data_IF_824366181009
#
_entry.id   IF_824366181009
#
_cell.length_a   1.000
_cell.length_b   1.000
_cell.length_c   1.000
_cell.angle_alpha   90.00
_cell.angle_beta   90.00
_cell.angle_gamma   90.00
#
_symmetry.space_group_name_H-M   'P 1'
#
loop_
_entity.id
_entity.type
_entity.pdbx_description
1 polymer ?
#
# COMPACT_ATOMS: atom_id res chain seq x y z
N UNK A 1 -3.11 21.48 -5.84
CA UNK A 1 -2.06 21.59 -4.78
C UNK A 1 -0.88 21.41 -5.13
N UNK A 2 -0.45 20.07 -5.60
CA UNK A 2 0.74 19.54 -6.02
C UNK A 2 1.65 19.97 -7.14
N UNK A 3 0.95 20.68 -8.29
CA UNK A 3 1.24 21.51 -9.09
C UNK A 3 2.04 22.89 -8.88
N UNK A 4 1.18 23.20 -7.90
CA UNK A 4 2.23 24.74 -7.06
C UNK A 4 2.57 23.96 -5.65
N UNK A 5 3.42 22.97 -5.26
CA UNK A 5 4.21 22.22 -4.20
C UNK A 5 3.89 22.47 -3.10
N UNK A 6 2.04 22.70 -2.83
CA UNK A 6 1.58 22.23 -1.68
C UNK A 6 0.97 21.04 -1.54
N UNK A 7 1.14 20.73 -0.10
CA UNK A 7 0.75 19.50 0.48
C UNK A 7 -0.85 19.15 -0.21
N UNK A 8 -1.13 17.86 -0.40
CA UNK A 8 -2.79 17.76 -0.53
C UNK A 8 -2.97 17.12 0.74
N UNK A 9 -4.46 18.00 0.75
CA UNK A 9 -5.32 17.76 2.37
C UNK A 9 -5.47 15.81 2.32
N UNK A 10 -6.24 15.87 1.17
CA UNK A 10 -6.78 14.47 1.04
C UNK A 10 -5.80 13.04 0.77
N UNK A 11 -4.64 13.38 0.55
CA UNK A 11 -2.93 12.49 -0.07
C UNK A 11 -3.29 10.98 1.06
N UNK A 12 -3.44 10.79 2.04
CA UNK A 12 -3.44 9.76 2.53
C UNK A 12 -4.94 9.14 2.55
N UNK A 13 -5.86 9.45 2.18
CA UNK A 13 -6.97 8.69 1.44
C UNK A 13 -7.13 8.11 0.13
N UNK A 14 -6.56 8.83 -0.61
CA UNK A 14 -6.17 8.02 -2.16
C UNK A 14 -5.01 7.50 -2.31
N UNK A 15 -3.77 7.43 -1.51
CA UNK A 15 -2.74 7.07 -1.60
C UNK A 15 -2.43 5.30 -1.55
N UNK A 16 -3.59 5.51 -1.06
CA UNK A 16 -4.08 3.68 -0.19
C UNK A 16 -4.53 2.90 -1.08
N UNK A 17 -4.96 3.57 -2.32
CA UNK A 17 -5.57 2.70 -3.37
C UNK A 17 -5.44 2.96 -4.92
N UNK A 18 -4.58 1.63 -5.57
CA UNK A 18 -4.05 1.40 -6.73
C UNK A 18 -4.86 2.29 -7.90
N UNK A 19 -5.98 2.01 -7.91
CA UNK A 19 -7.27 2.67 -9.19
C UNK A 19 -6.99 3.65 -9.29
N UNK A 20 -6.61 4.72 -8.12
CA UNK A 20 -6.42 6.19 -8.03
C UNK A 20 -5.31 6.59 -8.27
N UNK A 21 -4.96 7.11 -9.49
CA UNK A 21 -3.79 6.62 -10.16
C UNK A 21 -3.37 8.08 -10.89
N UNK A 22 -4.20 8.19 -11.72
CA UNK A 22 -4.67 9.68 -12.71
C UNK A 22 -4.74 10.96 -11.94
N UNK A 23 -4.88 12.43 -12.55
CA UNK A 23 -4.79 13.22 -11.59
C UNK A 23 -6.98 13.63 -11.68
N UNK A 24 -7.17 13.05 -12.51
CA UNK A 24 -8.95 13.26 -12.71
C UNK A 24 -9.35 12.24 -11.78
N UNK A 25 -8.74 11.34 -11.61
CA UNK A 25 -9.00 9.93 -10.23
C UNK A 25 -9.16 10.52 -8.98
N UNK A 26 -7.75 11.52 -8.55
CA UNK A 26 -7.48 11.99 -7.32
C UNK A 26 -9.25 13.06 -7.47
N UNK A 27 -9.09 13.96 -8.25
CA UNK A 27 -9.47 15.04 -8.19
C UNK A 27 -11.11 14.51 -7.98
N UNK A 28 -11.46 13.33 -8.68
CA UNK A 28 -13.38 13.00 -8.72
C UNK A 28 -12.87 12.14 -6.99
N UNK A 29 -11.70 11.77 -6.76
CA UNK A 29 -12.26 11.07 -4.79
C UNK A 29 -12.16 12.66 -3.82
N UNK A 30 -11.41 12.89 -4.19
CA UNK A 30 -11.63 14.76 -3.49
C UNK A 30 -12.56 15.04 -3.78
N UNK A 31 -13.59 15.12 -4.86
CA UNK A 31 -14.95 16.10 -4.73
C UNK A 31 -15.91 14.79 -3.91
N UNK A 32 -15.45 13.40 -4.10
CA UNK A 32 -16.83 12.72 -3.30
C UNK A 32 -16.44 13.37 -1.58
N UNK A 33 -15.39 13.54 -0.94
CA UNK A 33 -14.46 13.37 -0.01
C UNK A 33 -15.78 15.02 0.46
N UNK A 34 -15.44 16.04 -0.06
CA UNK A 34 -15.73 17.09 -0.15
C UNK A 34 -17.44 17.24 0.09
N UNK A 35 -17.98 16.28 -1.25
CA UNK A 35 -19.69 16.44 -1.29
C UNK A 35 -20.04 15.68 0.03
N UNK A 36 -18.73 14.57 0.30
CA UNK A 36 -19.32 13.92 1.76
C UNK A 36 -19.64 15.24 3.11
N UNK A 37 -18.57 15.69 2.87
CA UNK A 37 -18.97 16.57 4.30
C UNK A 37 -19.57 17.64 3.64
N UNK A 38 -19.77 18.45 2.95
CA UNK A 38 -21.15 19.29 2.72
C UNK A 38 -22.57 18.70 3.15
N UNK A 39 -22.47 17.04 2.85
CA UNK A 39 -23.55 16.82 3.23
C UNK A 39 -23.78 16.20 4.53
N UNK A 40 -23.07 15.92 5.24
CA UNK A 40 -23.40 15.20 6.46
C UNK A 40 -22.22 16.68 7.52
N UNK A 41 -21.89 17.03 7.41
CA UNK A 41 -21.12 18.39 8.13
C UNK A 41 -19.82 18.05 8.98
N UNK A 42 -19.46 16.81 8.31
CA UNK A 42 -18.10 16.07 8.95
C UNK A 42 -17.26 15.31 8.02
N UNK A 43 -15.93 14.69 7.93
CA UNK A 43 -15.28 13.96 7.56
C UNK A 43 -16.20 12.71 7.53
N UNK A 44 -15.67 11.70 6.20
CA UNK A 44 -16.55 10.26 7.18
C UNK A 44 -15.10 9.45 7.75
N UNK A 45 -15.78 8.85 8.94
CA UNK A 45 -14.98 8.21 10.08
C UNK A 45 -13.60 7.11 9.22
N UNK A 46 -14.21 6.56 8.42
CA UNK A 46 -13.13 5.86 7.42
C UNK A 46 -13.25 5.79 5.92
N UNK A 47 -12.76 5.80 5.29
CA UNK A 47 -12.82 4.89 3.44
C UNK A 47 -12.25 3.74 3.14
N UNK A 48 -12.68 3.00 2.44
CA UNK A 48 -13.76 3.30 1.45
C UNK A 48 -15.43 3.26 2.42
N UNK A 49 -16.30 3.81 2.00
CA UNK A 49 -17.46 3.83 2.81
C UNK A 49 -18.61 2.98 1.83
N UNK A 50 -19.38 2.18 3.00
CA UNK A 50 -20.42 1.23 1.94
C UNK A 50 -21.96 1.35 3.13
N UNK A 51 -21.98 1.55 3.70
CA UNK A 51 -23.35 2.36 4.40
C UNK A 51 -22.78 3.92 4.17
N UNK A 52 -23.83 5.29 3.73
CA UNK A 52 -24.07 6.51 3.91
C UNK A 52 -25.66 6.58 5.11
N UNK A 53 -25.20 7.68 6.15
CA UNK A 53 -25.98 8.04 6.84
C UNK A 53 -27.17 8.52 5.77
N UNK A 54 -28.36 8.64 6.68
CA UNK A 54 -29.63 9.33 6.15
C UNK A 54 -29.07 10.45 5.57
N UNK A 55 -29.58 10.79 4.03
CA UNK A 55 -29.23 12.13 3.55
C UNK A 55 -30.54 12.80 2.92
N UNK A 56 -30.19 14.33 3.09
CA UNK A 56 -31.89 14.55 1.75
C UNK A 56 -32.31 14.18 0.33
N UNK A 57 -31.29 13.59 -0.19
CA UNK A 57 -31.27 13.50 -1.56
C UNK A 57 -31.04 12.40 -2.02
N UNK A 58 -31.21 11.38 -2.42
CA UNK A 58 -30.40 10.04 -3.02
C UNK A 58 -29.84 10.25 -4.17
N UNK A 59 -30.35 11.14 -5.02
CA UNK A 59 -28.76 11.64 -6.12
C UNK A 59 -27.60 12.27 -5.86
N UNK A 60 -27.35 12.56 -4.46
CA UNK A 60 -26.03 13.03 -3.50
C UNK A 60 -25.45 11.59 -3.02
N UNK A 61 -26.66 10.73 -2.31
CA UNK A 61 -26.13 9.10 -1.92
C UNK A 61 -25.50 8.43 -3.39
N UNK A 62 -26.25 8.54 -4.27
CA UNK A 62 -25.85 7.82 -5.85
C UNK A 62 -24.26 8.48 -6.20
N UNK A 63 -24.48 9.58 -5.55
CA UNK A 63 -22.38 10.27 -6.42
C UNK A 63 -21.23 9.78 -5.13
N UNK A 64 -21.86 10.00 -4.08
CA UNK A 64 -20.90 9.25 -2.93
C UNK A 64 -20.84 7.68 -3.00
N UNK A 65 -21.49 6.80 -3.24
CA UNK A 65 -21.77 5.28 -3.46
C UNK A 65 -20.47 5.48 -4.94
N UNK A 66 -20.58 6.29 -5.89
CA UNK A 66 -19.92 6.12 -6.81
C UNK A 66 -18.40 6.84 -6.82
N UNK A 67 -17.84 6.95 -5.58
CA UNK A 67 -16.53 7.90 -5.56
C UNK A 67 -15.78 7.13 -4.36
N UNK A 68 -17.02 7.14 -2.83
CA UNK A 68 -16.31 6.82 -1.79
C UNK A 68 -16.54 4.94 -1.74
N UNK A 69 -17.11 4.12 -2.20
CA UNK A 69 -17.33 2.65 -1.74
C UNK A 69 -16.32 1.85 -2.25
N UNK A 70 -16.41 0.85 -1.61
CA UNK A 70 -15.66 -0.08 -1.61
C UNK A 70 -15.48 -0.60 -3.14
N UNK A 71 -16.93 -0.51 -3.90
CA UNK A 71 -16.35 -0.66 -5.50
C UNK A 71 -15.75 0.19 -6.22
N UNK A 72 -15.66 1.59 -5.98
CA UNK A 72 -15.36 2.96 -6.97
C UNK A 72 -13.85 2.44 -6.19
N UNK A 73 -13.64 2.46 -5.43
CA UNK A 73 -12.18 2.71 -4.60
C UNK A 73 -11.04 1.16 -5.06
N UNK A 74 -11.91 0.39 -5.78
CA UNK A 74 -11.41 -1.02 -6.29
C UNK A 74 -11.38 -1.02 -7.62
N UNK A 75 -12.49 -0.76 -8.39
CA UNK A 75 -12.96 -0.60 -10.02
C UNK A 75 -12.06 0.38 -10.53
N UNK A 76 -11.79 1.73 -9.80
CA UNK A 76 -11.71 3.00 -10.24
C UNK A 76 -12.49 4.24 -10.13
N UNK A 77 -12.11 5.08 -10.23
CA UNK A 77 -13.06 6.41 -9.80
C UNK A 77 -13.71 6.75 -11.62
N UNK A 78 -15.27 7.28 -11.48
CA UNK A 78 -16.21 7.35 -12.39
C UNK A 78 -15.22 8.89 -13.05
N UNK A 79 -15.52 8.49 -14.74
CA UNK A 79 -14.85 9.87 -15.25
C UNK A 79 -15.98 10.94 -15.18
N UNK A 80 -15.20 12.36 -15.47
CA UNK A 80 -16.14 13.37 -15.01
C UNK A 80 -17.45 13.44 -15.55
N UNK A 81 -17.39 13.34 -17.24
CA UNK A 81 -18.14 12.56 -18.28
C UNK A 81 -19.39 11.77 -17.69
N UNK A 82 -19.24 11.06 -17.07
CA UNK A 82 -20.01 9.95 -16.32
C UNK A 82 -20.74 10.41 -15.00
N UNK A 83 -20.08 11.28 -14.34
CA UNK A 83 -20.42 12.11 -12.95
C UNK A 83 -21.79 13.19 -13.28
N UNK A 84 -21.15 13.93 -14.69
CA UNK A 84 -21.74 15.12 -15.24
C UNK A 84 -23.65 14.25 -15.84
N UNK A 85 -23.27 13.07 -15.37
CA UNK A 85 -24.52 12.33 -16.16
C UNK A 85 -25.81 11.90 -15.05
N UNK A 86 -24.71 11.71 -14.14
CA UNK A 86 -25.66 11.20 -12.86
C UNK A 86 -27.09 12.70 -12.04
N UNK A 87 -28.31 12.12 -11.51
CA UNK A 87 -29.23 13.14 -11.39
C UNK A 87 -28.88 14.07 -10.69
N UNK A 88 -27.99 14.30 -9.90
CA UNK A 88 -27.22 15.47 -8.98
C UNK A 88 -26.83 16.38 -9.97
N UNK A 89 -26.75 16.17 -11.07
CA UNK A 89 -26.18 17.52 -12.15
C UNK A 89 -26.85 17.25 -13.35
N UNK A 90 -28.41 16.67 -13.06
CA UNK A 90 -28.91 17.54 -14.38
C UNK A 90 -29.14 18.43 -14.72
N UNK A 91 -29.60 19.52 -13.94
CA UNK A 91 -30.28 20.79 -14.22
C UNK A 91 -28.65 21.82 -14.02
N UNK A 92 -27.41 21.40 -14.23
CA UNK A 92 -26.24 22.26 -14.66
C UNK A 92 -26.25 22.26 -16.06
N UNK A 93 -26.79 23.69 -16.45
CA UNK A 93 -26.43 24.06 -17.75
C UNK A 93 -24.47 24.27 -17.88
N UNK A 94 -24.17 23.68 -18.49
CA UNK A 94 -22.64 23.71 -18.69
C UNK A 94 -22.61 24.20 -20.21
N UNK A 95 -22.09 26.21 -19.68
CA UNK A 95 -21.42 26.74 -20.70
C UNK A 95 -20.75 26.38 -21.72
N UNK A 96 -21.02 24.92 -22.28
CA UNK A 96 -19.50 24.78 -22.72
C UNK A 96 -18.64 25.29 -24.21
N UNK A 97 -19.37 26.25 -24.72
CA UNK A 97 -19.32 27.15 -26.03
C UNK A 97 -18.28 28.62 -25.83
N UNK A 98 -18.03 28.59 -24.56
CA UNK A 98 -17.09 29.85 -24.59
C UNK A 98 -15.96 29.29 -24.49
N UNK A 99 -15.01 29.36 -26.35
CA UNK A 99 -13.75 29.16 -26.09
C UNK A 99 -12.69 29.66 -24.62
N UNK A 100 -11.91 29.16 -24.09
CA UNK A 100 -10.73 29.18 -23.14
C UNK A 100 -10.43 30.95 -24.06
N UNK A 101 -10.74 32.05 -22.62
CA UNK A 101 -10.56 33.49 -22.76
C UNK A 101 -8.72 33.44 -22.64
N UNK A 102 -8.08 32.41 -21.95
CA UNK A 102 -6.67 32.45 -21.58
C UNK A 102 -5.78 31.85 -22.70
N UNK A 103 -4.94 32.80 -23.27
CA UNK A 103 -4.35 31.88 -24.35
C UNK A 103 -3.36 31.53 -23.46
N UNK A 104 -2.86 30.12 -23.54
CA UNK A 104 -1.56 29.34 -22.67
C UNK A 104 -0.68 29.33 -24.02
N UNK A 105 0.57 29.41 -23.09
CA UNK A 105 1.45 29.08 -24.36
C UNK A 105 1.86 27.86 -24.38
N UNK A 106 2.30 27.25 -25.56
CA UNK A 106 2.76 26.08 -26.26
C UNK A 106 3.61 25.67 -25.00
N UNK A 107 4.78 26.20 -24.69
CA UNK A 107 5.88 25.83 -23.56
C UNK A 107 4.96 25.26 -22.60
N UNK A 108 4.04 26.48 -22.03
CA UNK A 108 3.49 26.52 -20.55
C UNK A 108 2.59 24.66 -20.64
N UNK A 109 2.00 24.72 -22.08
CA UNK A 109 0.95 23.48 -22.02
C UNK A 109 1.93 22.36 -21.80
N UNK A 110 2.94 21.86 -22.45
CA UNK A 110 4.26 21.14 -22.27
C UNK A 110 4.39 20.97 -20.73
N UNK A 111 5.12 21.98 -20.32
CA UNK A 111 5.22 21.65 -19.14
C UNK A 111 4.40 21.37 -18.14
N UNK A 112 3.24 21.51 -18.28
CA UNK A 112 1.94 21.14 -17.47
C UNK A 112 1.50 19.35 -18.07
N UNK A 113 1.80 19.50 -19.02
CA UNK A 113 1.70 17.71 -19.55
C UNK A 113 2.64 17.17 -18.70
N UNK A 114 4.00 17.24 -18.61
CA UNK A 114 5.32 16.31 -18.11
C UNK A 114 5.11 16.70 -16.48
N UNK A 115 4.56 17.69 -16.21
CA UNK A 115 4.55 17.81 -14.64
C UNK A 115 2.99 16.82 -13.78
N UNK A 116 1.87 16.90 -14.75
CA UNK A 116 0.73 15.84 -14.47
C UNK A 116 1.76 14.33 -14.41
N UNK A 117 2.29 14.23 -15.78
CA UNK A 117 3.27 12.29 -15.78
C UNK A 117 4.11 12.44 -14.84
N UNK A 118 4.62 13.29 -13.74
CA UNK A 118 5.77 12.96 -13.14
C UNK A 118 4.80 13.02 -11.75
N UNK A 119 3.53 13.43 -11.58
CA UNK A 119 2.93 13.73 -10.42
C UNK A 119 1.64 12.15 -10.26
N UNK A 120 1.64 12.27 -11.30
CA UNK A 120 0.69 9.90 -11.81
C UNK A 120 2.17 9.40 -11.29
N UNK A 121 3.38 9.60 -11.93
CA UNK A 121 4.35 8.68 -11.67
C UNK A 121 4.86 8.21 -10.07
N UNK A 122 4.63 9.30 -9.84
CA UNK A 122 5.37 9.46 -8.09
C UNK A 122 3.83 8.90 -7.20
N UNK A 123 3.06 9.09 -7.67
CA UNK A 123 1.68 8.72 -6.68
C UNK A 123 1.55 6.96 -6.67
N UNK A 124 1.72 6.59 -8.34
CA UNK A 124 1.93 4.76 -8.35
C UNK A 124 3.33 4.27 -7.65
N UNK A 125 4.01 5.05 -7.69
CA UNK A 125 5.77 4.37 -6.87
C UNK A 125 5.22 4.41 -5.08
N UNK A 126 4.60 5.55 -5.06
CA UNK A 126 3.84 5.92 -3.27
C UNK A 126 2.75 4.72 -2.53
N UNK A 127 2.05 4.50 -4.02
CA UNK A 127 1.16 3.27 -3.84
C UNK A 127 1.59 1.84 -3.79
N UNK A 128 2.54 1.39 -4.69
CA UNK A 128 3.52 0.20 -4.38
C UNK A 128 4.41 0.39 -3.12
N UNK A 129 5.38 1.63 -2.60
CA UNK A 129 5.80 1.23 -1.64
C UNK A 129 5.25 1.25 -0.37
N UNK A 130 3.85 2.02 -0.25
CA UNK A 130 2.56 1.66 0.86
C UNK A 130 2.19 0.42 0.65
N UNK A 131 2.13 -0.32 -0.25
CA UNK A 131 1.26 -1.94 -0.47
C UNK A 131 3.08 -3.28 0.37
N UNK A 132 4.05 -2.28 -0.71
CA UNK A 132 4.86 -3.18 0.36
C UNK A 132 5.04 -3.58 1.73
N UNK A 133 5.77 -2.35 2.03
CA UNK A 133 4.95 -1.95 3.21
C UNK A 133 3.76 -2.93 4.51
N UNK A 134 2.74 -2.50 3.81
CA UNK A 134 1.75 -3.28 4.78
C UNK A 134 1.76 -4.87 4.29
N UNK A 135 2.32 -5.71 3.27
CA UNK A 135 2.87 -6.79 3.07
C UNK A 135 3.83 -7.44 4.00
N UNK A 136 4.87 -6.79 4.35
CA UNK A 136 6.14 -7.08 4.78
C UNK A 136 5.91 -7.07 6.47
N UNK A 137 4.72 -5.54 6.95
CA UNK A 137 4.62 -5.85 8.22
C UNK A 137 3.47 -7.04 8.71
N UNK A 138 2.12 -7.53 7.95
CA UNK A 138 1.57 -8.39 8.20
C UNK A 138 2.12 -9.87 7.39
N UNK A 139 3.86 -10.00 7.50
CA UNK A 139 4.17 -11.17 7.26
C UNK A 139 5.40 -11.35 8.44
N UNK A 140 6.01 -9.58 9.25
CA UNK A 140 6.18 -9.95 10.22
C UNK A 140 5.89 -10.00 11.53
N UNK A 141 4.05 -9.27 11.36
CA UNK A 141 3.30 -9.60 12.91
C UNK A 141 2.86 -11.59 12.51
N UNK A 142 3.08 -11.95 11.47
CA UNK A 142 2.73 -13.62 11.74
C UNK A 142 4.22 -14.67 12.30
N UNK A 143 5.25 -13.89 11.47
CA UNK A 143 6.49 -14.61 12.05
C UNK A 143 7.23 -14.27 13.46
N UNK A 144 6.24 -13.24 13.86
CA UNK A 144 6.85 -12.83 15.17
C UNK A 144 6.03 -13.26 16.17
N UNK A 145 5.05 -13.94 16.34
CA UNK A 145 4.03 -13.93 17.00
C UNK A 145 4.82 -15.25 18.10
N UNK A 146 5.00 -14.90 19.45
CA UNK A 146 4.66 -15.81 20.17
C UNK A 146 4.49 -17.34 20.36
N UNK A 147 3.28 -17.45 19.29
CA UNK A 147 2.88 -19.25 19.14
C UNK A 147 4.02 -19.32 17.85
N UNK A 148 4.26 -18.72 17.11
CA UNK A 148 5.42 -19.08 16.33
C UNK A 148 6.61 -19.38 16.86
N UNK A 149 7.11 -18.35 17.56
CA UNK A 149 8.04 -18.65 18.20
C UNK A 149 8.58 -19.60 19.39
N UNK A 150 7.44 -19.65 19.53
CA UNK A 150 6.97 -21.71 20.86
C UNK A 150 7.20 -22.45 20.16
N UNK A 151 6.42 -22.39 18.90
CA UNK A 151 6.29 -23.59 17.77
C UNK A 151 7.59 -23.99 17.55
N UNK A 152 8.81 -23.10 16.95
CA UNK A 152 9.93 -22.88 16.62
C UNK A 152 10.56 -23.54 17.57
N UNK A 153 10.49 -23.38 18.65
CA UNK A 153 11.92 -23.72 19.94
C UNK A 153 10.75 -24.91 20.08
N UNK A 154 9.98 -25.85 20.03
CA UNK A 154 9.61 -26.98 19.98
C UNK A 154 9.83 -27.77 19.24
N UNK A 155 9.86 -27.87 17.93
CA UNK A 155 10.45 -28.22 16.46
C UNK A 155 12.22 -27.98 17.01
N UNK A 156 12.91 -27.38 17.13
CA UNK A 156 14.23 -27.46 17.23
C UNK A 156 14.42 -28.30 18.84
N UNK A 157 13.77 -28.08 19.90
CA UNK A 157 14.04 -29.43 20.77
C UNK A 157 13.85 -30.71 20.42
N UNK A 158 12.35 -30.87 19.53
CA UNK A 158 12.49 -32.02 18.81
C UNK A 158 13.18 -32.48 17.77
N UNK A 159 13.81 -31.57 16.93
CA UNK A 159 15.18 -32.44 15.97
C UNK A 159 16.51 -32.20 16.72
N UNK A 160 16.83 -31.56 17.86
CA UNK A 160 17.86 -32.01 18.91
C UNK A 160 17.96 -33.05 19.35
N UNK A 161 16.85 -33.39 20.07
CA UNK A 161 16.58 -34.74 20.38
C UNK A 161 16.76 -35.85 19.50
N UNK A 162 16.03 -36.07 18.25
CA UNK A 162 15.94 -36.96 17.36
C UNK A 162 17.73 -36.83 16.53
N UNK A 163 18.28 -36.19 16.53
CA UNK A 163 20.19 -35.91 16.27
C UNK A 163 20.68 -36.20 17.71
N UNK A 164 20.18 -36.33 18.52
CA UNK A 164 21.19 -37.13 19.52
C UNK A 164 21.04 -38.28 20.04
N UNK A 165 19.80 -39.12 19.69
CA UNK A 165 19.48 -40.61 19.29
C UNK A 165 20.33 -41.09 18.04
N UNK A 166 20.43 -40.26 17.08
CA UNK A 166 20.99 -40.99 16.01
C UNK A 166 22.62 -40.61 16.04
N UNK A 167 23.26 -39.75 16.92
CA UNK A 167 24.67 -39.71 16.98
C UNK A 167 24.75 -40.49 18.14
N UNK A 168 24.17 -41.20 19.24
CA UNK A 168 24.61 -41.95 19.85
C UNK A 168 24.71 -43.78 19.12
N UNK A 169 23.49 -43.93 18.45
CA UNK A 169 23.51 -44.86 17.65
C UNK A 169 25.17 -45.11 16.52
N UNK A 170 25.35 -44.07 15.95
CA UNK A 170 26.47 -43.93 15.71
C UNK A 170 28.19 -43.91 16.42
N UNK A 171 27.82 -43.79 17.48
CA UNK A 171 28.52 -43.82 18.82
C UNK A 171 28.60 -45.42 18.94
N UNK A 172 27.47 -45.84 19.34
CA UNK A 172 27.33 -47.53 19.55
C UNK A 172 28.11 -48.45 18.97
N UNK A 173 28.57 -47.93 17.40
CA UNK A 173 28.49 -48.31 16.56
C UNK A 173 29.93 -48.55 16.15
N UNK A 174 30.55 -47.88 17.11
CA UNK A 174 32.22 -47.78 16.72
C UNK A 174 33.35 -48.23 17.76
N UNK A 175 32.73 -49.20 18.60
CA UNK A 175 33.29 -50.56 19.11
C UNK A 175 33.02 -51.43 18.44
N UNK A 176 34.06 -51.86 17.36
CA UNK A 176 34.01 -52.95 16.54
C UNK A 176 34.52 -52.67 15.45
N UNK A 177 36.04 -52.11 15.17
CA UNK A 177 37.31 -52.08 13.74
C UNK A 177 38.18 -51.63 14.30
N UNK A 178 38.95 -52.63 15.00
CA UNK A 178 40.22 -52.33 14.68
C UNK A 178 41.05 -52.09 13.22
N UNK A 179 42.06 -51.08 12.61
CA UNK A 179 42.80 -51.33 11.84
C UNK A 179 43.14 -50.03 10.75
N UNK A 180 43.67 -48.63 10.58
CA UNK A 180 44.74 -48.52 9.13
C UNK A 180 43.77 -47.35 8.72
N UNK A 181 43.87 -45.90 8.26
CA UNK A 181 44.81 -45.35 7.29
C UNK A 181 45.03 -43.82 7.77
N UNK A 182 45.56 -43.34 7.27
CA UNK A 182 46.17 -41.92 7.18
C UNK A 182 44.94 -40.53 6.29
N UNK A 183 44.87 -39.46 6.74
CA UNK A 183 43.80 -39.11 6.12
C UNK A 183 43.90 -37.15 6.88
N UNK A 184 44.68 -36.54 6.18
CA UNK A 184 45.03 -35.29 6.46
C UNK A 184 43.52 -34.67 5.82
N UNK A 185 42.56 -33.21 6.83
CA UNK A 185 41.39 -32.50 5.85
C UNK A 185 41.10 -31.16 6.74
N UNK A 186 41.97 -30.37 7.15
CA UNK A 186 41.95 -29.00 7.17
C UNK A 186 40.72 -28.48 7.62
N UNK A 187 40.89 -27.92 9.34
CA UNK A 187 39.86 -27.06 9.65
C UNK A 187 39.52 -26.34 9.31
N UNK A 188 38.28 -25.58 8.91
CA UNK A 188 37.51 -24.33 9.64
C UNK A 188 36.24 -24.19 8.87
N UNK A 189 35.10 -23.76 9.87
CA UNK A 189 34.77 -22.34 9.36
C UNK A 189 34.42 -21.16 10.41
N UNK A 190 34.86 -19.83 10.00
CA UNK A 190 34.27 -18.57 10.98
C UNK A 190 34.12 -18.06 10.11
N UNK A 191 32.72 -18.21 9.68
CA UNK A 191 32.19 -16.89 9.28
C UNK A 191 30.96 -16.17 9.92
N UNK A 192 30.68 -15.21 11.18
CA UNK A 192 29.26 -14.66 11.76
C UNK A 192 28.82 -13.85 10.67
N UNK A 193 28.00 -13.79 10.38
CA UNK A 193 27.75 -12.40 10.09
C UNK A 193 26.80 -11.74 11.30
N UNK A 194 27.02 -10.45 11.43
CA UNK A 194 27.23 -9.66 12.21
C UNK A 194 25.70 -9.03 11.99
N UNK A 195 25.08 -8.65 13.15
CA UNK A 195 23.79 -7.87 12.91
C UNK A 195 24.10 -6.37 12.57
N UNK A 196 23.14 -6.03 11.65
CA UNK A 196 23.62 -4.29 11.37
C UNK A 196 22.77 -3.68 12.68
N UNK A 197 23.50 -2.92 13.51
CA UNK A 197 22.71 -1.51 14.73
C UNK A 197 22.45 -0.65 13.75
N UNK A 198 21.24 -0.05 14.18
CA UNK A 198 21.21 1.25 13.94
C UNK A 198 21.54 2.86 14.04
N UNK A 199 21.69 3.89 13.44
CA UNK A 199 22.24 4.81 13.70
C UNK A 199 21.61 5.23 14.83
N UNK A 200 22.18 5.83 15.96
CA UNK A 200 21.98 6.68 16.75
C UNK A 200 21.74 7.56 15.93
N UNK A 201 20.55 9.13 16.44
CA UNK A 201 20.28 10.06 16.12
C UNK A 201 20.82 11.34 17.19
N UNK A 202 21.52 11.74 16.39
CA UNK A 202 22.29 13.13 17.37
C UNK A 202 22.40 14.56 17.16
N UNK A 203 21.64 15.84 17.33
CA UNK A 203 22.12 16.97 17.19
C UNK A 203 21.59 17.54 15.56
#
# INVERSE_FOLDING_TARGET
NSLLGLPSFYRSYFSQFRKINTLESVDVHCFGHLLYEMTYGRPPDSVPVDSFPPAPSMAVVAVLESTLSCEACKNGMPTISRLLQMPLFSDVLLTTSEKPQFKIPTKLKEALRIAKECIEKRLIEEQKQIHQHRRLTRAQSHHGSEEERKKRKILARKKSKRSALENSEEHSAKYSNSNNSAGSGASSPLTSPSSPTPPSTSG
#
